data_IF_801486595568
#
_entry.id   IF_801486595568
#
_cell.length_a   1.000
_cell.length_b   1.000
_cell.length_c   1.000
_cell.angle_alpha   90.00
_cell.angle_beta   90.00
_cell.angle_gamma   90.00
#
_symmetry.space_group_name_H-M   'P 1'
#
loop_
_entity.id
_entity.type
_entity.pdbx_description
1 polymer ?
#
# COMPACT_ATOMS: atom_id res chain seq x y z
N UNK A 1 -10.72 -3.86 12.28
CA UNK A 1 -10.64 -4.05 10.92
C UNK A 1 -12.03 -2.77 9.97
N UNK A 2 -13.54 -3.04 10.41
CA UNK A 2 -14.21 -2.39 9.83
C UNK A 2 -14.11 -0.58 9.83
N UNK A 3 -13.08 -0.21 11.17
CA UNK A 3 -12.81 1.22 11.35
C UNK A 3 -12.12 1.96 10.13
N UNK A 4 -11.80 0.82 9.75
CA UNK A 4 -10.28 1.59 8.31
C UNK A 4 -10.79 1.21 6.95
N UNK A 5 -11.89 0.35 6.97
CA UNK A 5 -12.37 0.42 5.87
C UNK A 5 -13.07 1.86 5.03
N UNK A 6 -13.03 1.88 3.81
CA UNK A 6 -13.74 2.58 3.00
C UNK A 6 -14.24 2.13 1.68
N UNK A 7 -15.77 2.14 2.04
CA UNK A 7 -16.70 1.92 1.15
C UNK A 7 -16.50 2.62 -0.57
N UNK A 8 -16.11 3.61 -0.44
CA UNK A 8 -16.47 4.08 -2.02
C UNK A 8 -15.35 3.78 -2.89
N UNK A 9 -14.32 3.48 -2.54
CA UNK A 9 -12.60 2.77 -3.62
C UNK A 9 -12.39 1.53 -3.50
N UNK A 10 -12.04 1.10 -4.57
CA UNK A 10 -11.07 -0.70 -4.67
C UNK A 10 -10.23 0.05 -3.93
N UNK A 11 -9.41 1.04 -4.30
CA UNK A 11 -7.80 1.63 -3.24
C UNK A 11 -7.27 1.09 -2.21
N UNK A 12 -7.12 -0.22 -1.57
CA UNK A 12 -6.90 -0.79 -0.28
C UNK A 12 -5.53 -0.38 0.44
N UNK A 13 -4.14 -0.21 -1.10
CA UNK A 13 -3.38 0.56 0.06
C UNK A 13 -2.43 1.07 -1.28
N UNK A 14 -1.56 2.62 -0.73
CA UNK A 14 -0.48 2.94 -1.56
C UNK A 14 0.57 2.74 -0.65
N UNK A 15 1.94 2.47 -1.48
CA UNK A 15 3.47 2.17 -1.00
C UNK A 15 4.81 2.85 -2.14
N UNK A 16 5.71 2.93 -1.62
CA UNK A 16 6.50 3.56 -2.38
C UNK A 16 7.69 2.67 -2.34
N UNK A 17 8.99 3.26 -2.82
CA UNK A 17 10.24 2.38 -3.09
C UNK A 17 11.18 3.00 -3.97
N UNK A 18 12.17 3.06 -3.03
CA UNK A 18 13.46 4.11 -4.03
C UNK A 18 14.54 3.21 -4.45
N UNK A 19 14.03 1.43 -4.35
CA UNK A 19 14.50 0.44 -5.06
C UNK A 19 13.70 0.05 -5.92
N UNK A 20 14.30 -1.10 -6.70
CA UNK A 20 13.74 -1.25 -7.75
C UNK A 20 12.37 -2.46 -7.54
N UNK A 21 11.10 -2.06 -8.26
CA UNK A 21 9.98 -2.64 -8.38
C UNK A 21 9.78 -3.88 -7.66
N UNK A 22 10.48 -4.98 -8.24
CA UNK A 22 10.53 -6.46 -8.04
C UNK A 22 11.27 -6.63 -6.88
N UNK A 23 12.41 -5.81 -6.41
CA UNK A 23 12.04 -6.42 -4.99
C UNK A 23 11.53 -6.21 -3.91
N UNK A 24 10.48 -4.71 -4.25
CA UNK A 24 9.67 -4.76 -3.21
C UNK A 24 8.55 -4.95 -3.31
N UNK A 25 7.81 -5.81 -4.55
CA UNK A 25 7.25 -6.58 -4.33
C UNK A 25 7.39 -8.00 -4.01
N UNK A 26 8.40 -8.49 -4.36
CA UNK A 26 8.57 -9.57 -3.99
C UNK A 26 9.10 -10.27 -2.37
N UNK A 27 9.39 -8.97 -1.49
CA UNK A 27 9.24 -8.25 -0.52
C UNK A 27 7.82 -8.46 0.45
N UNK A 28 7.16 -8.07 -0.09
CA UNK A 28 5.37 -7.70 0.06
C UNK A 28 4.92 -9.28 0.14
N UNK A 29 4.91 -10.20 -1.08
CA UNK A 29 4.36 -11.38 -1.42
C UNK A 29 5.46 -12.38 -0.08
N UNK A 30 6.42 -12.42 0.02
CA UNK A 30 6.87 -12.70 0.87
C UNK A 30 6.53 -12.89 2.22
N UNK A 31 6.44 -11.57 3.01
CA UNK A 31 5.74 -11.05 3.81
C UNK A 31 3.96 -12.41 3.98
N UNK A 32 3.47 -12.18 3.06
CA UNK A 32 2.36 -12.62 2.88
C UNK A 32 2.25 -13.94 2.96
N UNK A 33 3.35 -15.11 2.92
CA UNK A 33 3.41 -16.07 2.84
C UNK A 33 4.09 -16.45 4.33
N UNK A 34 3.86 -15.64 5.37
CA UNK A 34 4.37 -15.65 6.36
C UNK A 34 6.24 -15.26 6.66
N UNK A 35 6.73 -15.48 5.71
CA UNK A 35 7.72 -15.12 5.83
C UNK A 35 8.38 -13.99 7.08
N UNK A 36 9.93 -14.03 7.42
CA UNK A 36 10.37 -12.97 8.48
C UNK A 36 10.95 -11.78 7.74
N UNK A 37 10.03 -11.36 6.75
CA UNK A 37 11.08 -10.28 6.32
C UNK A 37 9.81 -9.01 6.56
N UNK A 38 11.31 -7.66 6.49
CA UNK A 38 10.38 -6.20 7.04
C UNK A 38 9.54 -5.65 6.01
N UNK A 39 8.47 -6.22 5.93
CA UNK A 39 7.04 -5.71 5.44
C UNK A 39 5.55 -5.01 5.85
N UNK A 40 6.32 -4.81 7.70
CA UNK A 40 4.92 -4.37 8.54
C UNK A 40 4.07 -3.20 7.78
N UNK A 41 4.31 -2.26 7.26
CA UNK A 41 3.72 -1.30 6.48
C UNK A 41 2.37 -1.69 5.44
N UNK A 42 2.64 -2.70 4.88
CA UNK A 42 1.07 -3.25 3.57
C UNK A 42 0.68 -4.33 4.22
N UNK A 43 0.99 -5.03 5.80
CA UNK A 43 0.59 -6.60 6.67
C UNK A 43 -1.56 -6.30 6.62
N UNK A 44 -1.58 -4.83 6.46
CA UNK A 44 -3.64 -5.77 6.20
C UNK A 44 -3.73 -5.71 4.78
N UNK A 45 -3.12 -5.68 4.51
CA UNK A 45 -4.03 -6.17 2.66
C UNK A 45 -3.84 -7.83 2.67
N UNK A 46 -3.05 -8.43 3.39
CA UNK A 46 -3.32 -9.87 3.85
C UNK A 46 -4.39 -10.22 4.65
N UNK A 47 -4.70 -9.24 5.34
CA UNK A 47 -6.25 -9.74 6.07
C UNK A 47 -7.31 -9.13 5.06
N UNK A 48 -7.09 -9.29 4.12
CA UNK A 48 -8.44 -9.14 2.89
C UNK A 48 -8.43 -10.72 2.70
N UNK A 49 -10.16 -10.62 2.26
CA UNK A 49 -10.48 -12.40 2.26
C UNK A 49 -9.72 -12.98 1.02
N UNK A 50 -9.73 -12.52 -0.11
CA UNK A 50 -8.91 -13.00 -1.24
C UNK A 50 -7.80 -12.07 -2.04
N UNK A 51 -6.45 -11.81 -1.13
CA UNK A 51 -5.52 -11.17 -1.12
C UNK A 51 -5.11 -11.42 -2.66
N UNK A 52 -5.37 -12.20 -3.38
CA UNK A 52 -4.77 -12.88 -4.69
C UNK A 52 -5.71 -12.54 -5.35
N UNK A 53 -6.49 -11.42 -5.59
CA UNK A 53 -7.76 -10.54 -6.60
C UNK A 53 -6.99 -9.42 -6.57
N UNK A 54 -5.99 -8.79 -6.13
CA UNK A 54 -5.61 -7.86 -6.09
C UNK A 54 -4.79 -7.41 -6.91
N UNK A 55 -4.76 -6.15 -7.66
CA UNK A 55 -4.06 -6.10 -8.90
C UNK A 55 -2.98 -4.65 -8.30
N UNK A 56 -1.90 -4.89 -8.47
CA UNK A 56 -1.16 -4.28 -8.56
C UNK A 56 -0.81 -3.27 -9.62
N UNK A 57 -0.58 -1.96 -9.31
CA UNK A 57 0.00 -0.79 -10.02
C UNK A 57 0.88 -0.18 -9.32
N UNK A 58 1.81 0.41 -10.38
CA UNK A 58 2.93 1.49 -10.32
C UNK A 58 2.89 2.91 -10.90
N UNK A 59 3.84 3.84 -10.16
CA UNK A 59 3.86 4.54 -11.23
C UNK A 59 5.06 5.02 -11.33
N UNK A 60 6.03 5.01 -12.58
CA UNK A 60 7.06 5.49 -12.29
C UNK A 60 7.37 7.03 -11.98
N UNK A 61 8.56 7.26 -11.43
CA UNK A 61 9.21 8.64 -10.52
C UNK A 61 10.47 8.09 -10.91
N UNK A 62 10.90 9.84 -10.73
CA UNK A 62 12.29 10.42 -10.98
C UNK A 62 13.16 9.60 -9.68
N UNK A 63 14.61 9.51 -9.73
CA UNK A 63 14.91 9.29 -8.32
C UNK A 63 14.44 10.41 -7.52
N UNK A 64 14.71 9.57 -5.80
CA UNK A 64 14.55 10.96 -4.73
C UNK A 64 12.84 10.99 -4.86
N UNK A 65 12.27 11.17 -5.84
CA UNK A 65 10.44 11.57 -5.52
C UNK A 65 9.72 10.70 -5.30
N UNK A 66 9.58 9.31 -4.64
CA UNK A 66 8.92 8.25 -4.22
C UNK A 66 8.21 8.59 -3.06
N UNK A 67 9.04 9.29 -1.79
CA UNK A 67 8.74 9.73 -1.01
C UNK A 67 7.02 11.42 -0.91
N UNK A 68 7.47 12.13 -1.90
CA UNK A 68 6.81 13.27 -1.83
C UNK A 68 5.63 13.09 -2.48
N UNK A 69 5.67 11.86 -3.70
CA UNK A 69 4.77 11.17 -3.72
C UNK A 69 3.37 10.49 -3.63
N UNK A 70 3.88 9.31 -2.97
CA UNK A 70 3.41 8.66 -1.50
C UNK A 70 2.94 9.72 -0.68
N UNK A 71 3.13 10.59 -0.45
CA UNK A 71 2.91 11.76 0.99
C UNK A 71 1.57 12.48 -0.05
N UNK A 72 1.53 12.66 -1.16
CA UNK A 72 0.67 13.60 -2.07
C UNK A 72 -0.48 12.44 -2.73
N UNK A 73 -0.25 11.62 -2.76
CA UNK A 73 -1.66 10.31 -3.33
C UNK A 73 -2.18 10.02 -2.05
N UNK A 74 -1.34 9.47 -0.55
CA UNK A 74 -2.46 9.79 0.56
C UNK A 74 -3.10 10.63 1.13
N UNK A 75 -2.61 11.99 0.94
CA UNK A 75 -3.05 13.69 1.16
C UNK A 75 -4.78 13.33 0.25
N UNK A 76 -4.28 13.39 -0.65
CA UNK A 76 -5.31 13.20 -1.59
C UNK A 76 -6.47 12.64 -1.59
N UNK A 77 -6.10 10.98 -1.36
CA UNK A 77 -6.88 10.38 -0.95
C UNK A 77 -7.59 10.40 0.52
N UNK A 78 -6.79 11.17 1.62
CA UNK A 78 -7.73 11.39 2.91
C UNK A 78 -8.69 12.56 2.51
N UNK A 79 -7.99 13.97 1.62
CA UNK A 79 -8.96 14.93 1.64
C UNK A 79 -10.17 14.38 0.72
N UNK A 80 -10.19 13.53 0.36
CA UNK A 80 -11.45 12.58 -0.50
C UNK A 80 -12.32 11.92 0.48
N UNK A 81 -11.84 10.96 1.17
CA UNK A 81 -12.38 9.82 1.77
C UNK A 81 -12.51 10.13 3.59
N UNK A 82 -11.88 11.01 4.04
CA UNK A 82 -11.46 11.74 5.39
C UNK A 82 -10.74 10.38 6.23
N UNK A 83 -10.38 9.34 5.45
CA UNK A 83 -9.32 8.29 5.79
C UNK A 83 -8.04 7.90 5.04
N UNK A 84 -7.09 7.38 5.68
CA UNK A 84 -5.88 6.59 4.25
C UNK A 84 -6.99 5.16 4.19
N UNK A 85 -6.28 5.05 3.03
CA UNK A 85 -6.29 3.38 2.36
C UNK A 85 -5.97 2.43 3.70
N UNK A 86 -7.46 1.51 3.28
CA UNK A 86 -7.48 0.44 4.36
C UNK A 86 -6.16 -0.30 5.16
N UNK A 87 -5.14 -0.46 3.93
CA UNK A 87 -3.93 -0.75 4.58
C UNK A 87 -2.89 0.19 5.24
N UNK A 88 -2.91 0.83 4.24
CA UNK A 88 -2.21 2.48 5.52
C UNK A 88 -2.41 3.36 6.78
N UNK A 89 -1.24 2.80 7.82
CA UNK A 89 -1.79 3.27 9.68
C UNK A 89 -1.32 4.44 9.66
N UNK A 90 -0.31 5.01 8.86
CA UNK A 90 0.38 6.12 9.14
C UNK A 90 0.92 6.79 7.68
N UNK A 91 0.59 8.12 8.20
CA UNK A 91 0.94 8.78 6.84
C UNK A 91 2.28 8.99 7.22
#
# INVERSE_FOLDING_TARGET
MRAEWVEDTDLVYIGKTDRTLAKRIGEFERFGNGEPVAHWGGRLVWQLPDPAMLTIGWLELAPGQASSAEAAMLGEFFDRYGKLPFANLRR
#
